data_IF_940400431578
#
_entry.id   IF_940400431578
#
_cell.length_a   1.000
_cell.length_b   1.000
_cell.length_c   1.000
_cell.angle_alpha   90.00
_cell.angle_beta   90.00
_cell.angle_gamma   90.00
#
_symmetry.space_group_name_H-M   'P 1'
#
loop_
_entity.id
_entity.type
_entity.pdbx_description
1 polymer ?
#
# COMPACT_ATOMS: atom_id res chain seq x y z
N UNK A 1 -91.38 35.57 -27.63
CA UNK A 1 -91.37 34.93 -25.94
C UNK A 1 -90.42 33.43 -25.94
N UNK A 2 -89.40 34.09 -25.33
CA UNK A 2 -89.00 32.53 -24.51
C UNK A 2 -89.82 31.97 -23.30
N UNK A 3 -90.48 31.33 -24.15
CA UNK A 3 -91.20 29.88 -23.10
C UNK A 3 -90.24 28.91 -22.56
N UNK A 4 -90.54 29.13 -20.94
CA UNK A 4 -88.95 28.12 -20.17
C UNK A 4 -89.97 27.14 -20.49
N UNK A 5 -89.57 25.99 -21.41
CA UNK A 5 -90.34 25.21 -21.47
C UNK A 5 -89.34 24.22 -20.80
N UNK A 6 -90.24 22.76 -20.28
CA UNK A 6 -89.54 21.51 -19.82
C UNK A 6 -88.03 21.25 -20.26
N UNK A 7 -87.80 21.10 -21.95
CA UNK A 7 -86.90 20.70 -23.17
C UNK A 7 -85.81 21.69 -21.99
N UNK A 8 -85.98 22.73 -22.02
CA UNK A 8 -84.72 23.56 -21.04
C UNK A 8 -84.01 23.06 -19.88
N UNK A 9 -85.07 22.81 -19.27
CA UNK A 9 -84.79 22.14 -17.82
C UNK A 9 -84.46 20.89 -18.37
N UNK A 10 -84.39 19.97 -19.47
CA UNK A 10 -83.94 18.71 -19.56
C UNK A 10 -82.89 18.89 -20.75
N UNK A 11 -82.41 20.21 -21.28
CA UNK A 11 -81.02 20.20 -21.67
C UNK A 11 -80.15 21.04 -20.80
N UNK A 12 -80.32 21.19 -19.13
CA UNK A 12 -79.50 21.75 -18.55
C UNK A 12 -78.95 20.42 -18.05
N UNK A 13 -79.92 19.40 -17.59
CA UNK A 13 -79.39 17.93 -17.31
C UNK A 13 -78.70 17.84 -17.95
N UNK A 14 -78.87 17.69 -19.09
CA UNK A 14 -77.96 16.73 -20.12
C UNK A 14 -76.45 17.45 -20.47
N UNK A 15 -76.77 18.69 -19.99
CA UNK A 15 -75.57 19.47 -19.89
C UNK A 15 -74.57 19.40 -18.91
N UNK A 16 -74.86 18.64 -17.36
CA UNK A 16 -74.60 18.37 -16.45
C UNK A 16 -73.96 17.02 -16.68
N UNK A 17 -74.95 16.22 -17.15
CA UNK A 17 -74.72 15.07 -17.13
C UNK A 17 -73.59 14.50 -18.00
N UNK A 18 -73.23 15.23 -19.33
CA UNK A 18 -72.09 15.61 -19.98
C UNK A 18 -71.19 16.12 -19.38
N UNK A 19 -70.91 16.93 -18.49
CA UNK A 19 -70.21 17.45 -17.50
C UNK A 19 -69.33 16.53 -17.28
N UNK A 20 -70.35 15.57 -16.20
CA UNK A 20 -70.06 14.82 -15.39
C UNK A 20 -69.19 13.36 -16.11
N UNK A 21 -69.56 12.99 -17.49
CA UNK A 21 -69.06 12.07 -18.15
C UNK A 21 -67.49 12.49 -18.75
N UNK A 22 -67.69 13.71 -19.29
CA UNK A 22 -66.44 14.17 -19.38
C UNK A 22 -65.36 14.27 -18.31
N UNK A 23 -65.55 14.76 -17.14
CA UNK A 23 -65.08 14.71 -15.95
C UNK A 23 -64.64 13.07 -16.03
N UNK A 24 -65.12 12.17 -15.96
CA UNK A 24 -64.97 10.97 -15.45
C UNK A 24 -64.26 10.20 -16.47
N UNK A 25 -64.00 10.63 -17.96
CA UNK A 25 -63.95 9.63 -19.13
C UNK A 25 -62.48 10.90 -19.58
N UNK A 26 -62.03 11.71 -19.50
CA UNK A 26 -61.66 12.99 -20.32
C UNK A 26 -60.69 13.65 -19.08
N UNK A 27 -60.86 14.63 -18.15
CA UNK A 27 -60.18 15.46 -17.59
C UNK A 27 -59.40 14.53 -16.67
N UNK A 28 -59.98 13.37 -16.01
CA UNK A 28 -59.35 12.66 -14.85
C UNK A 28 -57.93 11.87 -15.77
N UNK A 29 -57.91 11.04 -16.45
CA UNK A 29 -56.91 10.34 -17.18
C UNK A 29 -55.86 11.22 -17.83
N UNK A 30 -56.37 12.26 -18.54
CA UNK A 30 -55.65 13.10 -19.07
C UNK A 30 -54.36 13.55 -17.49
N UNK A 31 -54.92 14.37 -16.94
CA UNK A 31 -54.33 15.13 -15.95
C UNK A 31 -53.61 14.18 -15.22
N UNK A 32 -53.65 12.74 -15.17
CA UNK A 32 -53.15 11.47 -14.59
C UNK A 32 -51.86 11.26 -15.56
N UNK A 33 -51.97 10.89 -16.80
CA UNK A 33 -51.14 10.73 -17.74
C UNK A 33 -49.96 12.14 -17.76
N UNK A 34 -50.58 13.37 -17.63
CA UNK A 34 -49.75 14.63 -17.88
C UNK A 34 -48.93 14.49 -15.86
N UNK A 35 -49.66 14.06 -15.34
CA UNK A 35 -48.97 13.90 -14.19
C UNK A 35 -47.50 13.09 -13.85
N UNK A 36 -47.90 11.55 -14.35
CA UNK A 36 -46.93 10.68 -14.37
C UNK A 36 -45.83 10.80 -15.62
N UNK A 37 -45.89 11.46 -16.39
CA UNK A 37 -44.99 11.81 -17.41
C UNK A 37 -44.15 14.02 -16.56
N UNK A 38 -44.59 14.29 -16.08
CA UNK A 38 -44.00 15.36 -15.29
C UNK A 38 -43.08 14.39 -14.15
N UNK A 39 -43.98 13.55 -13.24
CA UNK A 39 -43.10 12.38 -12.14
C UNK A 39 -41.97 11.88 -12.77
N UNK A 40 -42.24 10.98 -13.95
CA UNK A 40 -41.12 10.47 -14.59
C UNK A 40 -39.91 11.26 -14.96
N UNK A 41 -40.43 12.58 -15.52
CA UNK A 41 -39.34 13.41 -16.18
C UNK A 41 -38.49 13.73 -15.06
N UNK A 42 -38.94 14.15 -13.63
CA UNK A 42 -38.36 15.21 -12.40
C UNK A 42 -37.83 13.73 -12.23
N UNK A 43 -38.14 12.24 -12.02
CA UNK A 43 -37.79 11.26 -11.14
C UNK A 43 -36.28 10.74 -12.30
N UNK A 44 -36.20 10.60 -13.66
CA UNK A 44 -35.13 10.59 -14.15
C UNK A 44 -34.13 11.82 -13.98
N UNK A 45 -34.15 12.88 -13.73
CA UNK A 45 -33.69 14.23 -13.18
C UNK A 45 -32.58 13.88 -12.14
N UNK A 46 -33.82 13.56 -10.94
CA UNK A 46 -33.15 12.99 -9.43
C UNK A 46 -32.45 12.19 -9.31
N UNK A 47 -32.35 10.65 -10.72
CA UNK A 47 -31.90 9.78 -10.37
C UNK A 47 -30.53 10.08 -11.21
N UNK A 48 -30.70 10.75 -11.93
CA UNK A 48 -29.31 11.53 -12.72
C UNK A 48 -28.60 12.01 -11.70
N UNK A 49 -28.95 13.34 -10.87
CA UNK A 49 -28.08 13.90 -9.75
C UNK A 49 -27.52 13.08 -9.21
N UNK A 50 -28.41 11.97 -8.41
CA UNK A 50 -27.60 11.25 -7.27
C UNK A 50 -27.10 10.17 -7.85
N UNK A 51 -26.92 9.49 -9.06
CA UNK A 51 -25.88 8.96 -9.96
C UNK A 51 -24.69 9.58 -10.02
N UNK A 52 -24.63 10.97 -10.37
CA UNK A 52 -22.95 11.82 -10.65
C UNK A 52 -23.00 12.09 -9.15
N UNK A 53 -23.88 12.43 -8.01
CA UNK A 53 -23.03 12.55 -6.76
C UNK A 53 -22.21 11.50 -5.90
N UNK A 54 -23.02 10.13 -6.49
CA UNK A 54 -22.53 8.85 -6.26
C UNK A 54 -21.24 8.13 -6.81
N UNK A 55 -21.47 8.79 -8.30
CA UNK A 55 -20.17 8.78 -8.97
C UNK A 55 -18.58 9.34 -8.21
N UNK A 56 -18.90 10.47 -7.56
CA UNK A 56 -17.99 11.97 -7.21
C UNK A 56 -18.05 11.31 -5.89
N UNK A 57 -18.81 10.84 -5.17
CA UNK A 57 -18.11 10.25 -3.58
C UNK A 57 -17.25 9.19 -4.12
N UNK A 58 -17.55 8.01 -4.57
CA UNK A 58 -16.96 6.48 -5.03
C UNK A 58 -15.66 7.07 -5.56
N UNK A 59 -15.60 8.19 -6.72
CA UNK A 59 -14.07 8.67 -6.41
C UNK A 59 -13.44 9.27 -5.72
N UNK A 60 -14.03 9.74 -5.34
CA UNK A 60 -13.36 10.72 -3.64
C UNK A 60 -12.69 9.59 -2.99
N UNK A 61 -13.81 8.25 -2.53
CA UNK A 61 -13.55 7.19 -1.76
C UNK A 61 -12.13 6.28 -2.28
N UNK A 62 -12.24 6.10 -3.73
CA UNK A 62 -11.12 5.63 -4.10
C UNK A 62 -10.17 6.28 -4.53
N UNK A 63 -10.14 7.44 -4.57
CA UNK A 63 -8.57 8.24 -4.63
C UNK A 63 -8.38 8.45 -2.81
N UNK A 64 -8.99 8.76 -2.12
CA UNK A 64 -8.55 8.78 -0.91
C UNK A 64 -7.81 7.36 -0.39
N UNK A 65 -8.48 5.79 -0.40
CA UNK A 65 -7.92 4.72 -0.34
C UNK A 65 -6.83 4.53 -1.31
N UNK A 66 -6.43 5.21 -2.38
CA UNK A 66 -5.38 4.82 -3.43
C UNK A 66 -3.95 5.89 -2.89
N UNK A 67 -4.43 6.87 -2.12
CA UNK A 67 -3.50 7.59 -1.46
C UNK A 67 -2.82 7.37 -0.34
N UNK A 68 -4.00 6.60 0.85
CA UNK A 68 -3.72 6.04 1.97
C UNK A 68 -2.90 4.61 1.89
N UNK A 69 -3.45 3.91 0.99
CA UNK A 69 -2.34 2.66 0.34
C UNK A 69 -1.08 3.31 -0.29
N UNK A 70 -1.06 3.92 -0.99
CA UNK A 70 0.18 4.40 -1.37
C UNK A 70 1.50 5.13 -0.64
N UNK A 71 0.49 5.72 0.91
CA UNK A 71 1.27 5.89 2.13
C UNK A 71 1.73 5.38 3.02
N UNK A 72 1.05 4.04 3.07
CA UNK A 72 1.18 3.42 4.30
C UNK A 72 2.55 2.51 3.43
N UNK A 73 2.25 2.36 2.06
CA UNK A 73 3.43 1.70 1.22
C UNK A 73 4.91 1.66 0.93
N UNK A 74 4.57 3.30 0.97
CA UNK A 74 6.09 4.27 1.23
C UNK A 74 6.12 4.05 2.97
N UNK A 75 5.78 4.33 3.80
CA UNK A 75 5.87 4.27 4.79
C UNK A 75 7.04 2.36 5.57
N UNK A 76 5.90 1.66 5.24
CA UNK A 76 6.20 -0.09 4.85
C UNK A 76 7.92 -0.18 4.46
N UNK A 77 7.79 0.46 3.33
CA UNK A 77 9.46 0.24 2.22
C UNK A 77 10.69 1.03 3.03
N UNK A 78 9.99 2.33 3.75
CA UNK A 78 10.81 3.24 4.47
C UNK A 78 11.49 2.26 5.76
N UNK A 79 10.67 1.90 6.33
CA UNK A 79 10.62 1.18 7.51
C UNK A 79 11.63 -0.08 7.43
N UNK A 80 11.34 -0.74 5.72
CA UNK A 80 12.10 -2.08 5.72
C UNK A 80 13.39 -1.51 5.30
N UNK A 81 13.96 -0.09 4.79
CA UNK A 81 15.17 0.43 4.20
C UNK A 81 15.89 0.42 5.66
N UNK A 82 15.59 0.87 6.44
CA UNK A 82 15.63 1.58 7.74
C UNK A 82 16.40 0.28 8.39
N UNK A 83 15.34 -0.59 8.74
CA UNK A 83 15.73 -2.03 9.36
C UNK A 83 17.24 -2.50 9.21
N UNK A 84 16.95 -2.56 7.39
CA UNK A 84 17.84 -3.16 6.53
C UNK A 84 19.59 -2.54 6.54
N UNK A 85 19.26 -1.65 6.76
CA UNK A 85 20.45 -0.39 7.00
C UNK A 85 20.85 -0.54 8.26
N UNK A 86 20.18 -0.82 9.38
CA UNK A 86 20.43 -0.75 10.77
C UNK A 86 21.03 -2.67 10.84
N UNK A 87 20.19 -3.53 10.91
CA UNK A 87 20.57 -4.50 10.29
C UNK A 87 22.30 -4.87 9.73
N UNK A 88 22.39 -4.22 8.66
CA UNK A 88 23.82 -4.14 7.84
C UNK A 88 25.10 -3.53 8.58
N UNK A 89 24.81 -2.26 9.12
CA UNK A 89 25.16 -1.66 10.20
C UNK A 89 25.89 -2.49 11.01
N UNK A 90 24.73 -2.98 11.73
CA UNK A 90 25.12 -4.12 13.29
C UNK A 90 26.12 -5.61 13.04
N UNK A 91 25.64 -5.73 11.59
CA UNK A 91 26.25 -7.41 11.12
C UNK A 91 27.65 -6.40 10.82
N UNK A 92 27.68 -5.15 9.93
CA UNK A 92 29.21 -4.69 9.71
C UNK A 92 29.89 -4.46 10.74
N UNK A 93 29.44 -4.20 11.74
CA UNK A 93 30.56 -3.69 12.95
C UNK A 93 30.45 -5.63 13.28
N UNK A 94 29.85 -6.60 13.70
CA UNK A 94 30.17 -7.35 13.89
C UNK A 94 31.25 -8.32 13.54
N UNK A 95 31.24 -8.12 12.13
CA UNK A 95 32.17 -9.12 11.27
C UNK A 95 33.60 -7.92 11.86
N UNK A 96 33.67 -6.54 11.72
CA UNK A 96 34.26 -6.03 12.13
C UNK A 96 35.33 -6.32 13.75
N UNK A 97 34.80 -6.62 14.54
CA UNK A 97 34.83 -7.12 15.92
C UNK A 97 35.26 -8.55 15.54
N UNK A 98 35.03 -9.18 15.15
CA UNK A 98 35.32 -10.51 14.81
C UNK A 98 36.69 -10.72 13.79
N UNK A 99 36.45 -9.77 13.17
CA UNK A 99 38.15 -9.98 12.12
C UNK A 99 39.57 -8.89 12.93
N UNK A 100 39.11 -7.85 13.79
CA UNK A 100 40.26 -7.36 15.02
C UNK A 100 40.16 -8.57 16.15
N UNK A 101 39.34 -9.33 16.35
CA UNK A 101 39.88 -10.42 17.35
C UNK A 101 40.54 -11.85 16.77
N UNK A 102 40.13 -12.07 15.54
CA UNK A 102 40.86 -12.72 15.02
C UNK A 102 42.11 -12.30 14.53
N UNK A 103 42.86 -11.21 14.23
CA UNK A 103 43.80 -10.37 13.80
C UNK A 103 44.82 -10.59 15.29
N UNK A 104 44.51 -10.23 16.18
CA UNK A 104 44.89 -10.16 17.70
C UNK A 104 45.63 -11.39 17.92
N UNK A 105 44.45 -12.70 18.09
CA UNK A 105 45.06 -14.09 17.81
C UNK A 105 45.86 -14.70 17.12
N UNK A 106 45.79 -14.16 15.82
CA UNK A 106 46.98 -14.60 14.52
C UNK A 106 48.23 -14.10 15.43
N UNK A 107 48.39 -12.43 15.70
CA UNK A 107 49.56 -11.95 15.76
C UNK A 107 50.02 -12.43 17.66
N UNK A 108 49.24 -12.99 18.26
CA UNK A 108 49.63 -13.59 19.50
C UNK A 108 50.42 -15.06 19.27
N UNK A 109 49.47 -15.48 18.52
CA UNK A 109 50.30 -16.79 17.51
C UNK A 109 51.42 -16.90 17.40
N UNK A 110 51.73 -16.09 15.75
CA UNK A 110 52.74 -15.56 15.77
C UNK A 110 53.57 -15.36 16.92
N UNK A 111 53.64 -14.77 17.53
CA UNK A 111 54.57 -13.87 18.65
C UNK A 111 55.22 -15.53 19.32
N UNK A 112 54.19 -16.20 19.51
CA UNK A 112 54.54 -17.62 20.37
C UNK A 112 55.31 -18.33 19.42
N UNK A 113 55.13 -18.31 18.50
CA UNK A 113 55.98 -19.35 17.03
C UNK A 113 57.48 -18.66 17.05
N UNK A 114 57.30 -17.12 17.46
CA UNK A 114 58.56 -17.04 16.85
C UNK A 114 59.57 -17.02 18.14
N UNK A 115 59.02 -16.69 19.41
CA UNK A 115 59.83 -17.32 20.52
C UNK A 115 60.03 -18.49 20.93
N UNK A 116 58.97 -19.39 20.29
CA UNK A 116 59.20 -21.50 20.12
C UNK A 116 60.39 -21.44 19.26
N UNK A 117 60.17 -20.75 17.94
CA UNK A 117 61.63 -20.71 17.37
C UNK A 117 62.87 -20.40 17.67
N UNK A 118 62.88 -19.60 18.26
CA UNK A 118 63.99 -18.52 18.99
C UNK A 118 64.81 -19.50 19.61
N UNK A 119 64.14 -20.28 20.75
CA UNK A 119 64.38 -21.04 21.63
C UNK A 119 64.74 -22.52 20.99
N UNK A 120 64.28 -22.94 20.53
CA UNK A 120 64.75 -24.20 19.50
C UNK A 120 65.65 -23.49 18.23
N UNK A 121 66.26 -22.43 18.04
CA UNK A 121 67.47 -22.15 17.20
C UNK A 121 68.39 -21.82 18.23
N UNK A 122 68.50 -21.36 19.56
CA UNK A 122 69.30 -21.49 20.71
C UNK A 122 69.68 -22.96 20.81
N UNK A 123 68.82 -23.62 20.87
CA UNK A 123 69.23 -25.14 21.90
C UNK A 123 69.98 -25.69 20.54
N UNK A 124 69.73 -25.43 19.29
CA UNK A 124 70.60 -25.96 17.60
C UNK A 124 71.76 -25.19 17.52
N UNK A 125 72.00 -23.79 18.60
CA UNK A 125 73.45 -23.08 17.87
C UNK A 125 74.47 -23.80 18.75
N UNK A 126 74.07 -24.80 19.98
CA UNK A 126 75.24 -25.61 20.38
C UNK A 126 75.21 -26.91 19.08
N UNK A 127 74.54 -27.22 18.83
CA UNK A 127 74.63 -28.43 17.35
C UNK A 127 75.76 -27.72 15.98
N UNK A 128 75.03 -26.32 15.88
CA UNK A 128 75.70 -26.02 14.58
C UNK A 128 76.66 -25.83 14.56
N UNK A 129 77.42 -24.96 16.23
CA UNK A 129 79.01 -24.86 16.33
C UNK A 129 79.66 -25.90 16.43
N UNK A 130 79.31 -26.83 17.12
CA UNK A 130 79.54 -28.28 16.70
C UNK A 130 80.41 -28.70 15.49
N UNK A 131 78.96 -28.75 15.05
CA UNK A 131 78.88 -29.14 13.37
C UNK A 131 80.30 -28.33 12.38
N UNK A 132 80.11 -27.22 12.77
CA UNK A 132 80.83 -25.42 12.12
C UNK A 132 82.49 -26.30 12.53
N UNK A 133 82.56 -25.76 13.69
CA UNK A 133 83.86 -26.27 14.48
C UNK A 133 84.57 -27.62 13.69
N UNK A 134 83.50 -28.75 13.49
CA UNK A 134 83.75 -30.17 12.93
C UNK A 134 84.69 -29.72 11.60
N UNK A 135 83.62 -29.28 11.37
CA UNK A 135 84.32 -28.87 9.93
C UNK A 135 85.18 -27.78 9.33
N UNK A 136 85.72 -27.08 10.22
CA UNK A 136 86.79 -26.11 9.92
C UNK A 136 87.59 -27.17 10.61
N UNK A 137 87.58 -27.72 11.51
CA UNK A 137 89.13 -28.20 12.26
C UNK A 137 89.88 -29.48 11.99
N UNK A 138 88.23 -30.29 10.54
CA UNK A 138 88.83 -31.48 9.49
C UNK A 138 88.69 -32.79 10.71
N UNK A 139 88.75 -32.44 12.08
CA UNK A 139 88.35 -33.81 13.04
C UNK A 139 86.93 -33.87 13.78
N UNK A 140 85.93 -34.79 14.02
CA UNK A 140 84.99 -34.76 14.87
C UNK A 140 85.54 -34.73 16.34
N UNK A 141 84.97 -34.09 17.22
CA UNK A 141 84.74 -34.14 18.41
C UNK A 141 83.61 -34.71 18.67
#
# INVERSE_FOLDING_TARGET
>A
MVTIDITMVIQMINMVVLMFLLNGILYKPIKKILQERSEKMQGMQNDVAKFEENARLRQEEVDAKMSMASGKAKAALDAARAEAQTAGDEKMASIKAEVEDFKDKQLADINTQIDTAQQELKASLDGFAKDMASKILGRAL
#
